data_IF_443728871306
#
_entry.id   IF_443728871306
#
_cell.length_a   1.000
_cell.length_b   1.000
_cell.length_c   1.000
_cell.angle_alpha   90.00
_cell.angle_beta   90.00
_cell.angle_gamma   90.00
#
_symmetry.space_group_name_H-M   'P 1'
#
loop_
_entity.id
_entity.type
_entity.pdbx_description
1 polymer ?
#
# COMPACT_ATOMS: atom_id res chain seq x y z
N UNK A 1 20.81 20.01 -13.70
CA UNK A 1 19.06 19.93 -14.40
C UNK A 1 19.04 18.27 -14.22
N UNK A 2 18.87 17.91 -13.12
CA UNK A 2 18.62 16.16 -12.69
C UNK A 2 17.26 16.19 -12.15
N UNK A 3 16.32 16.45 -13.08
CA UNK A 3 15.01 15.81 -12.58
C UNK A 3 14.52 14.35 -13.03
N UNK A 4 15.12 13.98 -12.19
CA UNK A 4 14.94 12.19 -12.20
C UNK A 4 13.54 11.63 -12.16
N UNK A 5 13.63 10.55 -13.08
CA UNK A 5 12.08 10.67 -13.64
C UNK A 5 11.03 10.34 -12.41
N UNK A 6 9.33 11.34 -12.30
CA UNK A 6 8.81 10.97 -11.61
C UNK A 6 8.34 9.46 -11.32
N UNK A 7 8.88 8.94 -10.40
CA UNK A 7 8.55 7.17 -10.27
C UNK A 7 6.70 7.40 -10.12
N UNK A 8 5.72 7.26 -10.96
CA UNK A 8 4.64 6.64 -11.08
C UNK A 8 4.39 5.96 -9.61
N UNK A 9 4.91 6.36 -8.49
CA UNK A 9 4.80 5.27 -7.61
C UNK A 9 3.41 4.58 -7.48
N UNK A 10 3.15 3.29 -8.24
CA UNK A 10 2.15 2.38 -7.70
C UNK A 10 1.92 1.83 -6.30
N UNK A 11 1.91 2.93 -5.50
CA UNK A 11 1.27 2.69 -4.31
C UNK A 11 0.39 2.81 -3.88
N UNK A 12 -0.64 1.93 -3.46
CA UNK A 12 -1.92 1.57 -2.70
C UNK A 12 -2.28 2.00 -1.38
N UNK A 13 -2.47 3.06 -0.99
CA UNK A 13 -2.66 3.66 0.58
C UNK A 13 -3.97 2.77 1.23
N UNK A 14 -3.73 1.96 2.12
CA UNK A 14 -4.67 1.43 2.96
C UNK A 14 -5.25 2.78 4.47
N UNK A 15 -6.40 2.46 4.28
CA UNK A 15 -7.34 3.53 5.31
C UNK A 15 -8.26 3.30 5.79
N UNK A 16 -9.43 3.87 5.85
CA UNK A 16 -10.70 4.15 6.26
C UNK A 16 -12.06 3.27 5.04
N UNK A 17 -11.41 2.98 3.65
CA UNK A 17 -12.43 2.53 3.04
C UNK A 17 -12.47 0.82 3.62
N UNK A 18 -13.75 0.53 2.75
CA UNK A 18 -13.90 -0.78 2.32
C UNK A 18 -12.97 -1.40 2.13
N UNK A 19 -12.88 -2.80 2.56
CA UNK A 19 -11.37 -3.82 2.30
C UNK A 19 -10.94 -3.43 0.87
N UNK A 20 -12.60 -4.47 0.37
CA UNK A 20 -12.52 -4.44 -1.30
C UNK A 20 -12.07 -3.61 -2.41
N UNK A 21 -12.55 -1.91 -1.67
CA UNK A 21 -11.70 -1.18 -2.61
C UNK A 21 -10.71 -1.38 -2.60
N UNK A 22 -9.49 -1.80 -1.57
CA UNK A 22 -8.07 -1.55 -2.08
C UNK A 22 -7.57 -2.50 -2.90
N UNK A 23 -8.26 -4.31 -2.44
CA UNK A 23 -8.08 -5.33 -3.44
C UNK A 23 -8.31 -4.84 -4.76
N UNK A 24 -9.40 -4.37 -5.38
CA UNK A 24 -9.52 -3.75 -6.57
C UNK A 24 -8.40 -3.26 -7.17
N UNK A 25 -8.20 -1.94 -6.54
CA UNK A 25 -6.98 -1.24 -6.40
C UNK A 25 -5.35 -1.68 -7.10
N UNK A 26 -5.97 -2.67 -6.03
CA UNK A 26 -3.47 -4.13 -6.42
C UNK A 26 -4.21 -4.56 -7.53
N UNK A 27 -5.04 -4.96 -8.04
CA UNK A 27 -5.11 -6.18 -8.83
C UNK A 27 -5.12 -5.01 -10.27
N UNK A 28 -6.13 -4.18 -10.00
CA UNK A 28 -6.03 -3.35 -11.84
C UNK A 28 -4.52 -2.44 -12.13
N UNK A 29 -3.53 -2.72 -10.90
CA UNK A 29 -2.19 -2.11 -10.79
C UNK A 29 -1.56 -3.18 -11.61
N UNK A 30 -1.49 -4.62 -10.86
CA UNK A 30 -0.99 -5.88 -10.96
C UNK A 30 -1.20 -6.76 -12.45
N UNK A 31 -2.67 -6.09 -12.85
CA UNK A 31 -2.92 -6.44 -14.60
C UNK A 31 -2.18 -6.12 -15.19
N UNK A 32 -1.98 -4.50 -14.76
CA UNK A 32 -1.04 -3.83 -15.83
C UNK A 32 0.63 -4.04 -16.46
N UNK A 33 0.73 -5.03 -15.60
CA UNK A 33 2.28 -5.40 -15.22
C UNK A 33 3.39 -4.87 -14.31
N UNK A 34 2.58 -3.99 -13.18
CA UNK A 34 2.91 -2.97 -12.44
C UNK A 34 3.45 -4.09 -11.24
N UNK A 35 4.17 -3.47 -10.50
CA UNK A 35 4.44 -3.80 -8.96
C UNK A 35 3.99 -2.82 -8.48
N UNK A 36 3.09 -2.94 -7.65
CA UNK A 36 2.38 -2.40 -6.33
C UNK A 36 3.17 -2.29 -4.71
N UNK A 37 3.22 -1.22 -4.77
CA UNK A 37 3.30 -0.92 -3.03
C UNK A 37 2.16 -0.73 -2.27
N UNK A 38 2.11 -1.39 -1.09
CA UNK A 38 0.69 -1.15 -0.19
C UNK A 38 1.62 -0.26 1.02
N UNK A 39 1.29 0.70 1.29
CA UNK A 39 1.44 1.28 2.47
C UNK A 39 -0.03 1.49 3.33
N UNK A 40 0.01 1.73 4.57
CA UNK A 40 -0.85 1.54 6.11
C UNK A 40 -0.04 1.90 7.21
N UNK A 41 -0.72 2.91 7.89
CA UNK A 41 -0.54 3.12 9.36
C UNK A 41 -1.56 3.05 10.23
N UNK A 42 -1.18 2.43 11.84
CA UNK A 42 -1.68 2.16 12.97
C UNK A 42 -2.82 1.16 12.67
N UNK A 43 -3.61 1.58 13.08
CA UNK A 43 -5.42 0.49 12.60
C UNK A 43 -5.16 -0.22 11.93
N UNK A 44 -4.96 0.60 10.30
CA UNK A 44 -5.06 0.16 9.21
C UNK A 44 -4.24 -0.70 8.35
N UNK A 45 -3.02 -0.50 9.41
CA UNK A 45 -1.68 -2.15 9.41
C UNK A 45 -2.72 -3.51 8.80
N UNK A 46 -3.87 -3.92 9.92
CA UNK A 46 -4.48 -4.88 9.22
C UNK A 46 -4.76 -5.32 8.35
N UNK A 47 -5.18 -4.08 7.89
CA UNK A 47 -6.38 -4.12 6.44
C UNK A 47 -5.30 -4.29 5.41
N UNK A 48 -4.13 -3.79 5.52
CA UNK A 48 -3.18 -4.02 4.33
C UNK A 48 -2.60 -5.30 4.55
N UNK A 49 -2.59 -5.93 5.37
CA UNK A 49 -2.16 -7.37 5.38
C UNK A 49 -3.24 -8.27 4.96
N UNK A 50 -4.36 -8.17 5.43
CA UNK A 50 -5.57 -8.83 4.99
C UNK A 50 -6.11 -8.25 2.84
N UNK A 51 -5.34 -7.04 2.79
CA UNK A 51 -5.66 -7.04 1.13
C UNK A 51 -4.24 -7.65 0.55
N UNK A 52 -3.14 -7.79 1.19
CA UNK A 52 -2.46 -8.35 0.43
C UNK A 52 -2.13 -10.16 0.59
N UNK A 53 -3.20 -10.71 1.58
CA UNK A 53 -3.47 -12.10 1.57
C UNK A 53 -4.42 -12.77 0.39
N UNK A 54 -5.36 -11.27 0.01
CA UNK A 54 -6.56 -11.99 -0.53
C UNK A 54 -6.38 -11.64 -2.07
N UNK A 55 -5.31 -10.82 -2.16
CA UNK A 55 -4.70 -10.51 -4.02
C UNK A 55 -3.66 -11.87 -4.42
N UNK A 56 -2.82 -11.88 -3.18
CA UNK A 56 -2.21 -13.87 -2.83
C UNK A 56 -2.54 -15.04 -3.30
N UNK A 57 -4.08 -14.89 -2.56
CA UNK A 57 -4.31 -16.32 -2.42
C UNK A 57 -5.25 -16.71 -3.00
N UNK A 58 -6.43 -15.35 -3.11
CA UNK A 58 -7.68 -15.74 -3.94
C UNK A 58 -7.48 -15.35 -5.88
N UNK A 59 -6.42 -14.27 -6.08
CA UNK A 59 -6.17 -13.93 -7.34
C UNK A 59 -4.92 -14.21 -8.57
N UNK A 60 -3.75 -14.20 -7.61
CA UNK A 60 -2.28 -14.39 -7.94
C UNK A 60 -1.35 -15.26 -6.97
N UNK A 61 -1.68 -16.23 -7.15
CA UNK A 61 -1.00 -17.89 -5.97
C UNK A 61 0.22 -17.61 -6.48
N UNK A 62 0.82 -17.03 -7.42
CA UNK A 62 2.52 -17.19 -8.16
C UNK A 62 2.87 -15.37 -7.47
N UNK A 63 2.15 -14.93 -6.86
CA UNK A 63 2.28 -13.78 -6.36
C UNK A 63 3.53 -13.65 -5.60
N UNK A 64 4.79 -12.79 -5.78
CA UNK A 64 5.87 -13.30 -4.23
C UNK A 64 5.81 -11.47 -4.02
N UNK A 65 6.08 -11.48 -2.23
CA UNK A 65 6.12 -9.93 -1.74
C UNK A 65 7.65 -9.90 -2.21
N UNK A 66 8.13 -8.62 -2.41
CA UNK A 66 9.70 -8.70 -2.91
C UNK A 66 10.47 -8.01 -1.80
N UNK A 67 9.73 -7.02 -1.15
CA UNK A 67 10.01 -6.74 0.47
C UNK A 67 9.35 -6.17 1.35
N UNK A 68 9.13 -6.32 2.67
CA UNK A 68 7.98 -5.33 3.69
C UNK A 68 8.77 -4.77 4.58
N UNK A 69 8.59 -3.23 5.17
CA UNK A 69 9.67 -2.58 5.94
C UNK A 69 8.37 -1.90 7.19
N UNK A 70 8.77 -1.48 7.99
CA UNK A 70 8.01 -1.00 9.41
C UNK A 70 8.92 -0.19 9.60
N UNK A 71 8.27 1.08 9.59
CA UNK A 71 8.74 2.23 9.94
C UNK A 71 7.66 3.23 11.15
N UNK A 72 8.42 4.13 11.98
CA UNK A 72 7.81 4.86 12.78
C UNK A 72 7.76 6.33 12.04
N UNK A 73 6.54 6.61 11.94
CA UNK A 73 6.68 8.16 11.46
C UNK A 73 6.15 9.64 12.45
N UNK A 74 6.73 10.39 12.64
CA UNK A 74 6.11 11.18 13.67
C UNK A 74 5.49 11.91 13.01
N UNK A 75 4.07 12.09 13.34
CA UNK A 75 2.96 13.32 12.33
C UNK A 75 2.72 14.70 13.41
N UNK A 76 2.70 15.30 12.80
CA UNK A 76 2.30 17.15 13.62
C UNK A 76 0.68 17.06 13.26
N UNK A 77 0.45 17.04 14.53
CA UNK A 77 -0.90 17.06 14.66
C UNK A 77 -1.67 18.80 14.03
N UNK A 78 -3.06 18.72 14.11
CA UNK A 78 -3.06 20.23 14.22
C UNK A 78 -3.18 21.19 15.18
N UNK A 79 -2.91 20.59 15.97
CA UNK A 79 -2.52 21.47 17.24
C UNK A 79 -1.01 21.67 17.39
N UNK A 80 -0.29 21.03 16.56
CA UNK A 80 0.95 21.29 16.57
C UNK A 80 1.63 20.22 17.60
N UNK A 81 0.69 19.52 18.31
CA UNK A 81 1.79 17.79 19.10
C UNK A 81 2.15 17.22 17.79
N UNK A 82 3.29 16.37 18.35
CA UNK A 82 3.84 15.46 17.89
C UNK A 82 3.55 13.87 18.08
N UNK A 83 2.83 13.37 17.16
CA UNK A 83 2.60 12.32 17.70
C UNK A 83 3.27 10.91 16.70
#
# INVERSE_FOLDING_TARGET
MDEAPEKRDDTVYVGKKELMVYVMAVISRLNEGRDVRIKARGKAISGAVDVTQIVKNKFFKTLQVKSFDITTEELTGEDGTKR
#
